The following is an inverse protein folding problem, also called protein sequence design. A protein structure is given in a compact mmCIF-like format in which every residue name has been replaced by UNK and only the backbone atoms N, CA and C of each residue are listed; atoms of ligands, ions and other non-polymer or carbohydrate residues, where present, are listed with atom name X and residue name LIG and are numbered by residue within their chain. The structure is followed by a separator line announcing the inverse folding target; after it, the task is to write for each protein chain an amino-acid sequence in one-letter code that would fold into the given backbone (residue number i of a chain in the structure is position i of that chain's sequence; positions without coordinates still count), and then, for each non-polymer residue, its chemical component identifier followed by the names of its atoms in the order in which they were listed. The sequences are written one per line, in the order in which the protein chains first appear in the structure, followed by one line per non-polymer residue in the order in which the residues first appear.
data_IF_859238812785
#
_entry.id   IF_859238812785
#
_cell.length_a   1.000
_cell.length_b   1.000
_cell.length_c   1.000
_cell.angle_alpha   90.00
_cell.angle_beta   90.00
_cell.angle_gamma   90.00
#
_symmetry.space_group_name_H-M   'P 1'
#
loop_
_entity.id
_entity.type
_entity.pdbx_description
1 polymer ?
#
# COMPACT_ATOMS: atom_id res chain seq x y z
N UNK A 1 11.42 -14.44 31.48
CA UNK A 1 11.78 -13.82 29.91
C UNK A 1 10.87 -13.98 28.58
N UNK A 2 10.01 -14.67 28.88
CA UNK A 2 8.47 -14.26 27.77
C UNK A 2 7.31 -13.42 28.10
N UNK A 3 7.55 -12.70 29.11
CA UNK A 3 6.49 -11.69 28.92
C UNK A 3 6.41 -10.30 27.95
N UNK A 4 7.66 -10.19 28.50
CA UNK A 4 8.26 -9.00 27.40
C UNK A 4 7.77 -9.72 25.71
N UNK A 5 7.97 -10.75 25.24
CA UNK A 5 7.86 -11.15 23.88
C UNK A 5 6.61 -11.29 23.64
N UNK A 6 5.63 -11.55 24.41
CA UNK A 6 4.46 -11.45 23.94
C UNK A 6 3.56 -9.94 24.21
N UNK A 7 4.25 -9.15 24.81
CA UNK A 7 3.88 -7.88 24.99
C UNK A 7 3.76 -6.88 23.87
N UNK A 8 5.57 -7.21 22.84
CA UNK A 8 5.79 -6.45 21.89
C UNK A 8 4.95 -7.35 20.59
N UNK A 9 4.84 -8.63 20.72
CA UNK A 9 3.96 -8.83 19.68
C UNK A 9 2.44 -8.15 19.81
N UNK A 10 1.98 -8.14 21.06
CA UNK A 10 0.42 -7.52 21.07
C UNK A 10 0.43 -5.81 20.94
N UNK A 11 1.27 -5.37 21.08
CA UNK A 11 1.44 -3.53 20.51
C UNK A 11 1.64 -3.99 18.77
N UNK A 12 2.81 -4.83 18.14
CA UNK A 12 2.45 -4.77 16.63
C UNK A 12 1.72 -5.53 16.29
N UNK A 13 0.60 -5.99 17.02
CA UNK A 13 -0.42 -6.37 16.54
C UNK A 13 -1.80 -5.53 16.20
N UNK A 14 -1.54 -4.53 17.10
CA UNK A 14 -2.59 -3.75 17.12
C UNK A 14 -2.20 -2.69 16.16
N UNK A 15 -0.72 -2.09 15.83
CA UNK A 15 -0.37 -1.00 14.59
C UNK A 15 -0.41 -2.19 13.45
N UNK A 16 -0.88 -3.20 13.11
CA UNK A 16 -0.69 -3.57 12.12
C UNK A 16 -1.34 -3.80 11.03
N UNK A 17 -0.67 -3.25 9.79
CA UNK A 17 -2.02 -3.16 8.85
C UNK A 17 -2.61 -4.42 8.36
N UNK A 18 -1.75 -5.79 7.90
CA UNK A 18 -1.44 -6.73 7.80
C UNK A 18 -1.18 -8.27 9.08
N UNK A 19 -1.87 -8.98 9.24
CA UNK A 19 -1.53 -9.78 10.27
C UNK A 19 -1.03 -11.42 9.58
N UNK A 20 0.43 -12.10 8.74
CA UNK A 20 0.28 -13.22 9.05
C UNK A 20 0.88 -13.99 10.19
N UNK A 21 -0.32 -15.24 9.98
CA UNK A 21 0.20 -16.26 11.35
C UNK A 21 0.87 -17.28 10.36
N UNK A 22 1.79 -18.01 11.02
CA UNK A 22 2.63 -19.19 10.25
C UNK A 22 2.77 -20.48 11.27
N UNK A 23 1.59 -21.07 10.62
CA UNK A 23 1.61 -22.54 11.33
C UNK A 23 1.84 -23.92 10.73
N UNK A 24 2.91 -24.59 11.86
CA UNK A 24 3.74 -25.47 11.40
C UNK A 24 3.06 -26.66 11.34
N UNK A 25 2.20 -27.65 10.07
CA UNK A 25 1.30 -28.13 9.45
C UNK A 25 1.89 -29.53 9.63
N UNK A 26 2.60 -29.78 10.69
CA UNK A 26 3.15 -31.12 10.81
C UNK A 26 3.04 -31.26 12.81
N UNK A 27 2.83 -30.34 13.34
CA UNK A 27 1.94 -29.80 14.49
C UNK A 27 0.48 -29.78 14.44
N UNK A 28 0.27 -29.14 13.43
CA UNK A 28 -0.99 -28.53 13.28
C UNK A 28 -1.63 -27.20 14.37
N UNK A 29 -2.75 -26.89 14.71
CA UNK A 29 -2.86 -26.32 15.45
C UNK A 29 -3.16 -26.20 16.81
N UNK A 30 -2.89 -25.51 18.15
CA UNK A 30 -3.33 -25.43 19.07
C UNK A 30 -4.26 -24.70 19.34
N UNK A 31 -4.78 -24.29 21.09
CA UNK A 31 -5.65 -23.94 21.73
C UNK A 31 -5.28 -22.69 21.69
N UNK A 32 -4.32 -22.42 21.81
CA UNK A 32 -3.69 -20.56 21.80
C UNK A 32 -3.68 -20.65 20.47
N UNK A 33 -3.04 -21.15 19.19
CA UNK A 33 -3.18 -20.15 18.12
C UNK A 33 -4.68 -20.09 17.66
N UNK A 34 -5.60 -20.96 18.18
CA UNK A 34 -7.06 -20.18 18.03
C UNK A 34 -7.44 -19.03 19.10
N UNK A 35 -6.90 -18.69 20.14
CA UNK A 35 -7.11 -17.76 20.66
C UNK A 35 -6.84 -16.62 19.99
N UNK A 36 -5.10 -16.64 19.45
CA UNK A 36 -5.31 -15.32 18.59
C UNK A 36 -5.82 -15.21 17.31
N UNK A 37 -6.15 -16.54 16.21
CA UNK A 37 -6.92 -15.99 15.27
C UNK A 37 -8.16 -15.49 15.47
N UNK A 38 -8.67 -15.62 16.45
CA UNK A 38 -10.13 -15.09 17.68
C UNK A 38 -9.67 -13.66 17.47
N UNK A 39 -8.71 -13.46 18.38
CA UNK A 39 -8.32 -11.61 18.28
C UNK A 39 -7.93 -11.21 16.70
N UNK A 40 -7.66 -12.14 15.83
CA UNK A 40 -7.49 -11.55 14.12
C UNK A 40 -9.04 -10.89 13.42
N UNK A 41 -9.70 -12.06 14.17
CA UNK A 41 -11.43 -12.08 13.33
C UNK A 41 -11.43 -9.94 12.93
N UNK A 42 -11.98 -10.06 11.93
CA UNK A 42 -12.70 -8.88 11.17
C UNK A 42 -11.67 -7.42 10.71
N UNK A 43 -9.79 -8.21 10.96
CA UNK A 43 -8.55 -7.81 10.74
C UNK A 43 -8.25 -8.51 9.40
N UNK A 44 -7.12 -7.67 8.66
CA UNK A 44 -6.67 -8.45 7.54
C UNK A 44 -5.76 -9.28 7.75
N UNK A 45 -5.88 -10.06 7.60
CA UNK A 45 -5.32 -11.31 8.51
C UNK A 45 -5.58 -12.58 7.60
N UNK A 46 -4.29 -13.36 7.54
CA UNK A 46 -3.92 -15.05 6.63
C UNK A 46 -2.57 -16.02 7.09
N UNK A 47 -3.25 -17.56 7.30
CA UNK A 47 -2.59 -18.16 7.75
C UNK A 47 -1.69 -19.19 6.78
N UNK A 48 -0.54 -19.09 7.50
CA UNK A 48 0.65 -19.74 6.05
C UNK A 48 1.01 -21.00 6.75
N UNK A 49 0.12 -22.11 6.26
CA UNK A 49 0.02 -23.47 7.04
C UNK A 49 1.30 -23.88 6.27
N UNK A 50 2.90 -23.71 6.92
CA UNK A 50 3.82 -24.16 6.69
C UNK A 50 4.41 -25.57 6.73
N UNK A 51 5.32 -26.45 6.20
CA UNK A 51 5.50 -27.46 6.31
C UNK A 51 5.40 -28.09 5.25
N UNK A 52 4.30 -28.01 4.60
CA UNK A 52 3.12 -28.84 3.47
C UNK A 52 3.58 -29.99 2.47
N UNK A 53 5.23 -30.26 2.24
CA UNK A 53 5.77 -31.10 2.39
C UNK A 53 5.78 -32.25 2.90
N UNK A 54 5.60 -32.08 3.81
CA UNK A 54 5.62 -33.04 5.28
C UNK A 54 4.48 -33.56 5.64
N UNK A 55 3.23 -32.76 5.76
CA UNK A 55 1.94 -32.83 6.10
C UNK A 55 0.76 -31.59 4.93
N UNK A 56 0.55 -32.61 4.41
CA UNK A 56 -0.82 -31.66 3.29
C UNK A 56 -1.49 -30.78 4.15
N UNK A 57 -2.17 -29.74 3.86
CA UNK A 57 -2.91 -29.08 4.50
C UNK A 57 -4.04 -30.01 3.98
N UNK A 58 -4.88 -30.42 5.20
CA UNK A 58 -5.86 -30.89 5.22
C UNK A 58 -7.51 -30.21 5.35
N UNK A 59 -8.74 -30.91 4.47
CA UNK A 59 -10.27 -30.11 4.22
C UNK A 59 -10.83 -29.21 5.47
N UNK A 60 -10.16 -29.39 6.82
CA UNK A 60 -10.40 -29.02 8.26
C UNK A 60 -9.73 -28.48 8.44
N UNK A 61 -8.55 -28.43 8.15
CA UNK A 61 -7.81 -26.94 8.64
C UNK A 61 -7.85 -26.31 7.38
N UNK A 62 -8.12 -26.34 6.23
CA UNK A 62 -8.22 -25.02 5.37
C UNK A 62 -9.50 -24.75 5.42
N UNK A 63 -10.48 -25.38 6.05
CA UNK A 63 -12.02 -24.09 5.66
C UNK A 63 -11.59 -22.89 6.98
N UNK A 64 -12.25 -21.94 6.32
CA UNK A 64 -11.72 -20.95 6.91
C UNK A 64 -12.26 -20.35 8.63
N UNK A 65 -11.78 -20.42 9.44
CA UNK A 65 -11.89 -20.01 10.56
C UNK A 65 -12.13 -18.40 10.66
N UNK A 66 -13.02 -18.14 12.08
CA UNK A 66 -12.93 -16.41 11.66
C UNK A 66 -12.94 -15.68 10.88
N UNK A 67 -13.05 -16.16 9.53
CA UNK A 67 -13.43 -15.34 7.95
C UNK A 67 -11.81 -15.06 7.83
N UNK A 68 -10.22 -15.90 8.51
CA UNK A 68 -9.33 -16.02 8.25
C UNK A 68 -8.65 -17.04 7.04
N UNK A 69 -8.22 -16.12 5.84
CA UNK A 69 -7.71 -17.38 4.63
C UNK A 69 -6.71 -18.20 5.22
N UNK A 70 -6.51 -19.97 4.46
CA UNK A 70 -5.64 -19.89 4.81
C UNK A 70 -4.78 -20.59 3.42
N UNK A 71 -2.94 -20.08 3.41
CA UNK A 71 -2.64 -20.78 2.20
C UNK A 71 -1.44 -22.22 3.04
N UNK A 72 -1.24 -22.92 2.01
CA UNK A 72 -0.53 -24.45 2.14
C UNK A 72 1.24 -23.59 1.73
N UNK A 73 1.92 -23.84 2.54
CA UNK A 73 3.52 -23.43 2.22
C UNK A 73 4.25 -24.43 2.60
N UNK A 74 5.50 -24.32 1.72
CA UNK A 74 6.30 -25.29 1.81
C UNK A 74 7.56 -24.50 2.05
N UNK A 75 8.10 -23.66 3.07
CA UNK A 75 9.74 -22.55 2.89
C UNK A 75 10.75 -22.91 2.59
N UNK A 76 11.07 -24.57 2.66
CA UNK A 76 12.22 -25.49 2.23
C UNK A 76 12.05 -25.65 0.43
N UNK A 77 10.77 -26.22 0.35
CA UNK A 77 10.72 -26.38 -1.11
C UNK A 77 10.01 -25.52 -2.18
N UNK A 78 9.67 -24.03 -1.38
CA UNK A 78 9.27 -22.60 -2.12
C UNK A 78 7.59 -23.10 -2.56
N UNK A 79 7.08 -24.04 -2.26
CA UNK A 79 5.35 -24.55 -2.62
C UNK A 79 5.02 -23.78 -2.23
N UNK A 80 3.80 -22.95 -2.77
CA UNK A 80 2.64 -22.15 -2.25
C UNK A 80 3.06 -20.93 -1.83
N UNK A 81 4.55 -20.31 -1.61
CA UNK A 81 4.81 -18.97 -1.84
C UNK A 81 4.40 -17.90 -2.84
N UNK A 82 4.93 -18.40 -3.83
CA UNK A 82 3.90 -17.17 -5.06
C UNK A 82 2.41 -17.18 -4.52
N UNK A 83 1.41 -18.27 -4.23
CA UNK A 83 -0.15 -18.30 -3.83
C UNK A 83 -0.09 -17.48 -2.41
N UNK A 84 1.02 -17.42 -1.25
CA UNK A 84 0.69 -16.63 -0.40
C UNK A 84 0.80 -14.74 -0.58
N UNK A 85 1.82 -15.09 -1.66
CA UNK A 85 2.25 -13.75 -2.37
C UNK A 85 1.09 -12.69 -2.71
N UNK A 86 0.34 -13.79 -3.79
CA UNK A 86 -0.94 -13.29 -4.13
C UNK A 86 -1.82 -12.67 -3.09
N UNK A 87 -1.90 -13.88 -2.09
CA UNK A 87 -3.41 -13.31 -1.29
C UNK A 87 -2.69 -12.46 -0.32
N UNK A 88 -1.48 -12.31 0.63
CA UNK A 88 -0.76 -10.85 0.79
C UNK A 88 -0.93 -9.68 -0.04
N UNK A 89 -1.15 -9.65 -0.86
CA UNK A 89 -0.70 -8.57 -2.01
C UNK A 89 -2.82 -8.31 -2.13
N UNK A 90 -3.66 -9.48 -2.63
CA UNK A 90 -4.79 -8.92 -2.12
C UNK A 90 -5.43 -8.76 -1.08
N UNK A 91 -5.08 -9.24 -0.02
CA UNK A 91 -5.77 -8.44 1.31
C UNK A 91 -5.10 -7.28 1.45
N UNK A 92 -3.81 -6.78 1.06
CA UNK A 92 -2.94 -5.24 1.38
C UNK A 92 -3.46 -4.59 0.29
N UNK A 93 -4.51 -4.65 -0.81
CA UNK A 93 -4.67 -3.89 -2.21
C UNK A 93 -6.06 -4.10 -1.75
N UNK A 94 -7.01 -4.24 -1.60
CA UNK A 94 -8.62 -4.96 -1.17
C UNK A 94 -8.81 -5.10 -2.36
N UNK A 95 -8.01 -6.47 -2.78
CA UNK A 95 -7.59 -6.61 -4.79
C UNK A 95 -7.65 -5.61 -5.59
N UNK A 96 -7.16 -4.63 -5.58
CA UNK A 96 -7.00 -3.60 -6.65
C UNK A 96 -5.19 -3.34 -7.11
N UNK A 97 -5.07 -4.73 -7.20
CA UNK A 97 -3.42 -5.28 -7.59
C UNK A 97 -2.92 -4.71 -9.06
N UNK A 98 -4.17 -3.44 -10.08
CA UNK A 98 -4.35 -3.62 -11.53
C UNK A 98 -4.02 -2.26 -11.54
N UNK A 99 -3.26 -1.06 -10.85
CA UNK A 99 -2.80 0.32 -11.83
C UNK A 99 -1.86 0.46 -11.90
N UNK A 100 -1.21 0.15 -13.51
CA UNK A 100 0.14 0.40 -13.83
C UNK A 100 0.57 1.44 -14.00
N UNK A 101 0.98 1.50 -12.56
CA UNK A 101 1.41 3.17 -11.87
C UNK A 101 2.02 3.23 -10.71
N UNK A 102 2.43 2.43 -9.91
CA UNK A 102 2.64 2.30 -9.08
C UNK A 102 3.96 3.45 -8.58
N UNK A 103 3.31 4.13 -8.08
CA UNK A 103 4.30 5.37 -6.85
C UNK A 103 4.79 4.98 -5.69
N UNK A 104 5.82 4.01 -5.96
CA UNK A 104 6.89 2.83 -5.22
C UNK A 104 7.71 3.73 -4.30
N UNK A 105 7.58 5.19 -4.52
CA UNK A 105 8.41 6.26 -3.56
C UNK A 105 7.57 7.02 -3.19
N UNK A 106 7.67 6.93 -1.47
CA UNK A 106 6.25 8.02 -0.66
C UNK A 106 7.20 9.54 -1.31
N UNK A 107 8.27 9.15 -1.67
CA UNK A 107 8.54 11.11 -2.04
C UNK A 107 7.69 11.03 -3.83
N UNK A 108 7.32 10.21 -4.40
CA UNK A 108 6.80 10.15 -5.85
C UNK A 108 5.11 10.43 -5.20
N UNK A 109 4.38 9.91 -4.28
CA UNK A 109 2.98 10.28 -3.83
C UNK A 109 3.12 11.47 -3.04
N UNK A 110 4.22 11.74 -2.57
CA UNK A 110 4.00 13.16 -2.08
C UNK A 110 4.12 14.33 -2.84
N UNK A 111 4.68 14.16 -4.34
CA UNK A 111 5.17 14.89 -5.06
C UNK A 111 3.69 15.51 -5.45
N UNK A 112 3.17 13.78 -6.36
CA UNK A 112 1.62 14.22 -6.91
C UNK A 112 0.85 14.68 -6.40
N UNK A 113 0.80 14.48 -5.00
CA UNK A 113 -0.39 15.16 -3.86
C UNK A 113 -0.07 16.88 -3.91
N UNK A 114 0.83 16.92 -3.24
CA UNK A 114 1.15 18.23 -3.55
C UNK A 114 1.00 18.97 -5.07
N UNK A 115 1.16 18.32 -6.23
CA UNK A 115 0.73 19.07 -7.40
C UNK A 115 -0.77 19.27 -7.72
N UNK A 116 -1.46 17.88 -7.24
CA UNK A 116 -3.06 17.67 -7.19
C UNK A 116 -3.67 18.89 -6.01
N UNK A 117 -3.11 19.10 -4.75
CA UNK A 117 -3.52 20.43 -3.68
C UNK A 117 -3.35 21.74 -4.77
N UNK A 118 -2.03 22.35 -5.32
CA UNK A 118 -1.76 23.28 -5.85
C UNK A 118 -2.45 23.77 -6.72
N UNK A 119 -2.96 22.58 -7.80
CA UNK A 119 -3.77 22.24 -8.94
C UNK A 119 -5.58 23.46 -8.34
N UNK A 120 -5.94 22.51 -7.39
CA UNK A 120 -7.29 22.68 -6.70
C UNK A 120 -7.32 24.46 -5.96
N UNK A 121 -5.93 24.46 -5.30
CA UNK A 121 -5.67 26.11 -5.03
C UNK A 121 -5.91 27.03 -6.35
N UNK A 122 -4.96 26.64 -7.45
CA UNK A 122 -5.19 27.78 -8.17
C UNK A 122 -6.87 27.44 -8.98
N UNK A 123 -7.08 26.71 -8.68
CA UNK A 123 -8.91 26.59 -9.55
C UNK A 123 -9.77 27.46 -8.85
N UNK A 124 -9.50 27.29 -7.36
CA UNK A 124 -10.44 27.89 -6.04
C UNK A 124 -9.82 29.33 -6.23
N UNK A 125 -8.63 29.74 -6.48
CA UNK A 125 -8.36 31.32 -6.86
C UNK A 125 -9.29 31.80 -8.12
N UNK A 126 -9.26 31.18 -9.22
CA UNK A 126 -9.80 31.60 -10.60
C UNK A 126 -11.14 31.55 -10.27
N UNK A 127 -11.99 30.82 -9.97
CA UNK A 127 -13.40 30.86 -9.39
C UNK A 127 -13.62 32.15 -8.61
N UNK A 128 -12.88 32.44 -7.48
CA UNK A 128 -12.85 33.36 -6.83
C UNK A 128 -12.52 35.00 -7.20
N UNK A 129 -11.96 35.06 -8.26
CA UNK A 129 -11.72 35.92 -9.05
C UNK A 129 -10.15 36.69 -8.14
N UNK A 130 -9.72 35.89 -7.68
CA UNK A 130 -7.94 36.32 -7.31
C UNK A 130 -7.42 36.68 -8.51
N UNK A 131 -6.36 37.83 -7.72
CA UNK A 131 -5.64 38.04 -8.95
C UNK A 131 -5.05 37.00 -9.87
N UNK A 132 -4.36 37.08 -11.05
CA UNK A 132 -4.23 36.12 -12.01
C UNK A 132 -2.50 36.17 -11.59
N UNK A 133 -1.77 36.74 -10.80
CA UNK A 133 -0.54 36.22 -10.36
C UNK A 133 -0.36 35.16 -9.35
N UNK A 134 -1.47 34.76 -8.29
CA UNK A 134 -1.71 34.05 -7.41
C UNK A 134 -2.17 32.53 -7.95
N UNK A 135 -2.60 32.55 -8.90
CA UNK A 135 -3.21 31.75 -9.75
C UNK A 135 -1.94 31.03 -10.60
N UNK A 136 -1.13 32.02 -10.57
CA UNK A 136 -0.23 31.57 -11.40
C UNK A 136 0.90 31.13 -10.80
N UNK A 137 1.30 31.30 -9.24
CA UNK A 137 2.10 30.67 -8.62
C UNK A 137 1.89 29.52 -7.65
N UNK A 138 0.37 28.83 -7.45
CA UNK A 138 -0.13 28.36 -7.67
C UNK A 138 0.36 26.67 -8.88
N UNK A 139 0.39 27.35 -10.24
CA UNK A 139 0.78 26.71 -11.09
C UNK A 139 2.03 25.82 -10.86
N UNK A 140 2.84 27.03 -11.08
CA UNK A 140 4.22 26.83 -10.49
C UNK A 140 4.60 25.86 -8.94
N UNK A 141 3.91 25.78 -8.21
CA UNK A 141 3.83 25.03 -7.44
C UNK A 141 3.46 23.41 -7.50
N UNK A 142 2.86 23.32 -8.51
CA UNK A 142 2.02 22.05 -9.28
C UNK A 142 3.23 21.39 -9.90
N UNK A 143 3.46 22.34 -10.77
CA UNK A 143 4.84 22.05 -11.81
C UNK A 143 6.06 21.59 -11.22
N UNK A 144 6.47 22.43 -10.14
CA UNK A 144 7.90 22.01 -9.20
C UNK A 144 7.87 20.54 -8.69
N UNK A 145 6.05 20.55 -8.02
CA UNK A 145 5.98 19.09 -7.74
C UNK A 145 6.42 17.98 -8.61
N UNK A 146 5.84 18.23 -10.20
CA UNK A 146 6.09 17.45 -10.90
C UNK A 146 7.23 16.83 -11.59
N UNK A 147 8.11 17.95 -11.15
CA UNK A 147 9.57 18.16 -11.52
C UNK A 147 10.43 17.14 -10.92
N UNK A 148 10.12 17.13 -9.39
CA UNK A 148 10.67 16.44 -8.91
C UNK A 148 10.53 14.81 -9.46
N UNK A 149 9.51 14.90 -9.95
CA UNK A 149 9.40 13.37 -10.32
C UNK A 149 9.78 12.89 -11.65
N UNK A 150 10.14 13.63 -12.58
CA UNK A 150 10.77 13.61 -14.26
C UNK A 150 12.09 13.98 -13.58
N UNK A 151 12.57 14.52 -12.45
CA UNK A 151 14.19 15.43 -12.76
C UNK A 151 14.63 16.13 -13.88
N UNK A 152 13.71 16.17 -14.80
CA UNK A 152 14.26 17.16 -16.22
C UNK A 152 13.19 18.54 -16.72
N UNK A 153 12.69 19.71 -15.87
CA UNK A 153 12.10 20.51 -16.29
C UNK A 153 12.76 21.86 -15.68
N UNK A 154 13.23 22.99 -16.73
CA UNK A 154 13.92 24.20 -16.38
C UNK A 154 12.80 24.62 -15.92
N UNK A 155 12.90 25.95 -15.00
CA UNK A 155 11.63 27.15 -15.33
C UNK A 155 11.67 27.98 -16.35
N UNK A 156 12.66 27.85 -17.54
CA UNK A 156 12.55 28.30 -18.92
C UNK A 156 11.45 27.38 -19.88
N UNK A 157 11.67 26.03 -19.55
CA UNK A 157 11.03 25.55 -20.18
C UNK A 157 9.29 25.89 -20.19
N UNK A 158 8.78 25.85 -18.80
CA UNK A 158 7.90 26.49 -18.30
C UNK A 158 6.69 27.50 -18.49
N UNK A 159 7.83 28.66 -18.80
CA UNK A 159 7.68 29.89 -19.39
C UNK A 159 7.47 29.79 -20.87
N UNK A 160 8.45 29.06 -21.61
CA UNK A 160 7.98 29.15 -23.10
C UNK A 160 6.88 28.46 -23.42
N UNK A 161 6.38 27.43 -22.48
CA UNK A 161 5.02 26.56 -22.84
C UNK A 161 4.03 27.45 -22.81
N UNK A 162 3.79 28.02 -21.48
CA UNK A 162 2.58 28.92 -21.10
C UNK A 162 2.56 30.47 -22.50
N UNK A 163 4.04 30.94 -22.56
CA UNK A 163 4.28 32.22 -23.51
C UNK A 163 3.67 31.74 -24.70
N UNK A 164 4.59 30.61 -25.71
CA UNK A 164 4.35 30.29 -26.51
C UNK A 164 2.34 29.84 -27.04
N UNK A 165 1.64 30.14 -26.64
CA UNK A 165 0.12 30.40 -26.54
C UNK A 165 -0.42 31.09 -26.32
N UNK A 166 0.79 32.14 -25.82
CA UNK A 166 0.33 33.74 -25.76
C UNK A 166 0.75 34.58 -26.97
N UNK A 167 -0.37 35.39 -28.17
CA UNK A 167 0.07 36.16 -29.32
C UNK A 167 0.54 37.58 -28.46
N UNK A 168 1.37 36.98 -28.46
CA UNK A 168 2.45 38.70 -27.92
C UNK A 168 1.90 39.42 -29.21
N UNK A 169 1.03 39.97 -29.12
CA UNK A 169 0.48 41.34 -29.96
C UNK A 169 1.93 42.25 -29.96
N UNK A 170 2.17 42.82 -31.59
CA UNK A 170 2.48 44.13 -31.72
C UNK A 170 1.27 45.09 -31.01
#
# INVERSE_FOLDING_TARGET
MERLGIERSRRALADAALVLVVVDGTVGLHTDDLAVMAALEGRASLVAWNKSDLQPLDEVSRAPKYGIGVVATSAITGAGLDELRGAILELATGGSAAETGMLTSLRHHQAVRTAIGALEDGATALSASIPHEMVLLDLYRALWALDGLTGQTTPDDVLNLIFSRFCIGK
#
